data_IF_853448738581
#
_entry.id   IF_853448738581
#
_cell.length_a   1.000
_cell.length_b   1.000
_cell.length_c   1.000
_cell.angle_alpha   90.00
_cell.angle_beta   90.00
_cell.angle_gamma   90.00
#
_symmetry.space_group_name_H-M   'P 1'
#
loop_
_entity.id
_entity.type
_entity.pdbx_description
1 polymer ?
#
# COMPACT_ATOMS: atom_id res chain seq x y z
N UNK A 1 -2.42 11.99 0.99
CA UNK A 1 -3.89 11.40 1.31
C UNK A 1 -5.46 12.37 0.87
N UNK A 2 -6.39 11.58 0.77
CA UNK A 2 -7.60 12.42 0.64
C UNK A 2 -8.13 11.73 1.80
N UNK A 3 -9.22 13.21 2.59
CA UNK A 3 -10.24 12.85 3.56
C UNK A 3 -11.37 13.04 2.90
N UNK A 4 -12.29 12.56 2.74
CA UNK A 4 -13.98 12.84 2.44
C UNK A 4 -14.57 12.77 3.67
N UNK A 5 -15.51 14.10 3.45
CA UNK A 5 -16.83 13.69 4.35
C UNK A 5 -17.89 12.80 3.68
N UNK A 6 -18.44 12.50 4.84
CA UNK A 6 -20.25 12.23 4.78
C UNK A 6 -20.73 12.38 3.41
N UNK A 7 -21.17 12.14 2.48
CA UNK A 7 -21.87 12.64 1.18
C UNK A 7 -21.52 13.36 0.62
N UNK A 8 -19.85 13.63 0.73
CA UNK A 8 -18.90 14.07 -0.71
C UNK A 8 -18.73 13.09 -2.02
N UNK A 9 -18.08 13.86 -2.72
CA UNK A 9 -17.23 13.04 -3.72
C UNK A 9 -16.34 14.18 -4.61
N UNK A 10 -15.07 13.07 -5.23
CA UNK A 10 -14.20 13.81 -5.91
C UNK A 10 -15.42 13.34 -7.32
N UNK A 11 -15.27 14.22 -8.23
CA UNK A 11 -15.68 14.51 -9.41
C UNK A 11 -15.00 13.37 -10.56
N UNK A 12 -15.21 12.47 -11.53
CA UNK A 12 -14.16 11.89 -12.42
C UNK A 12 -13.35 12.86 -13.36
N UNK A 13 -12.44 12.30 -13.21
CA UNK A 13 -11.66 12.69 -14.11
C UNK A 13 -10.26 12.14 -14.77
N UNK A 14 -9.40 12.44 -15.60
CA UNK A 14 -8.55 11.47 -16.46
C UNK A 14 -7.37 12.07 -15.95
N UNK A 15 -6.77 11.00 -16.10
CA UNK A 15 -5.26 11.23 -15.45
C UNK A 15 -3.99 10.73 -16.40
N UNK A 16 -2.92 10.96 -17.13
CA UNK A 16 -2.24 10.61 -18.03
C UNK A 16 -1.47 9.58 -17.38
N UNK A 17 -1.29 9.16 -15.94
CA UNK A 17 -0.49 8.21 -15.16
C UNK A 17 -1.36 7.15 -15.01
N UNK A 18 -1.01 6.10 -14.70
CA UNK A 18 -1.20 5.05 -13.55
C UNK A 18 -1.60 5.16 -12.41
N UNK A 19 -2.83 4.92 -11.71
CA UNK A 19 -3.07 5.91 -10.32
C UNK A 19 -3.21 4.12 -9.12
N UNK A 20 -2.66 4.69 -8.01
CA UNK A 20 -2.66 3.11 -6.97
C UNK A 20 -4.01 4.24 -5.87
N UNK A 21 -4.68 3.34 -5.91
CA UNK A 21 -5.61 4.08 -4.87
C UNK A 21 -5.76 2.89 -3.48
N UNK A 22 -5.28 3.55 -2.12
CA UNK A 22 -5.20 2.77 -0.98
C UNK A 22 -6.28 3.05 -0.29
N UNK A 23 -7.31 2.20 0.51
CA UNK A 23 -8.48 2.91 1.44
C UNK A 23 -7.66 2.90 2.89
N UNK A 24 -8.01 3.83 3.52
CA UNK A 24 -6.99 4.20 4.88
C UNK A 24 -8.18 3.89 5.92
N UNK A 25 -9.24 4.23 5.66
CA UNK A 25 -10.15 4.23 6.63
C UNK A 25 -11.57 4.70 6.26
N UNK A 26 -12.47 3.99 6.03
CA UNK A 26 -14.22 4.00 5.96
C UNK A 26 -14.58 3.38 4.99
N UNK A 27 -15.25 3.51 4.06
CA UNK A 27 -15.62 2.90 2.71
C UNK A 27 -15.58 3.98 1.73
N UNK A 28 -15.41 3.84 0.31
CA UNK A 28 -15.22 4.65 -0.61
C UNK A 28 -16.11 3.82 -1.75
N UNK A 29 -16.61 4.63 -2.78
CA UNK A 29 -16.87 4.11 -3.90
C UNK A 29 -16.18 4.90 -5.04
N UNK A 30 -15.85 4.06 -5.97
CA UNK A 30 -14.88 4.34 -7.00
C UNK A 30 -15.72 4.12 -8.42
N UNK A 31 -16.07 5.53 -8.82
CA UNK A 31 -16.44 5.10 -10.30
C UNK A 31 -15.65 5.36 -11.44
N UNK A 32 -15.00 3.77 -12.13
CA UNK A 32 -13.94 3.49 -13.26
C UNK A 32 -14.58 3.11 -14.65
N UNK A 33 -14.43 3.86 -15.40
CA UNK A 33 -15.59 3.53 -16.29
C UNK A 33 -16.92 3.27 -17.02
N UNK A 34 -17.10 3.82 -16.07
CA UNK A 34 -19.13 3.81 -15.90
C UNK A 34 -18.98 2.58 -14.67
N UNK A 35 -18.29 1.92 -14.46
CA UNK A 35 -18.48 0.65 -13.28
C UNK A 35 -18.14 1.62 -12.08
N UNK A 36 -18.76 0.87 -10.48
CA UNK A 36 -18.65 1.05 -9.06
C UNK A 36 -17.95 0.12 -8.74
N UNK A 37 -17.14 0.63 -8.01
CA UNK A 37 -16.20 -0.41 -6.73
C UNK A 37 -16.03 0.16 -5.89
N UNK A 38 -16.07 -0.34 -4.95
CA UNK A 38 -15.99 -0.44 -3.49
C UNK A 38 -14.72 -0.84 -2.83
N UNK A 39 -14.26 0.02 -2.38
CA UNK A 39 -12.60 0.17 -1.81
C UNK A 39 -13.25 0.28 -0.48
N UNK A 40 -12.47 -0.27 0.51
CA UNK A 40 -12.27 -0.27 2.05
C UNK A 40 -11.10 0.03 2.82
N UNK A 41 -11.48 -0.44 3.80
CA UNK A 41 -9.53 -0.32 4.61
C UNK A 41 -8.58 -1.58 3.86
N UNK A 42 -7.43 -0.93 4.18
CA UNK A 42 -6.24 -2.08 3.56
C UNK A 42 -6.69 -2.86 2.21
N UNK A 43 -7.70 -2.18 1.20
CA UNK A 43 -7.91 -2.71 0.00
C UNK A 43 -7.23 -1.41 -0.88
N UNK A 44 -6.76 -2.19 -2.16
CA UNK A 44 -6.63 -1.03 -3.10
C UNK A 44 -7.13 -1.83 -4.54
N UNK A 45 -6.96 -0.33 -5.87
CA UNK A 45 -7.37 -0.28 -6.57
C UNK A 45 -6.14 -0.21 -7.47
N UNK A 46 -5.29 -1.06 -8.72
CA UNK A 46 -4.84 -0.20 -9.76
C UNK A 46 -5.85 0.34 -11.21
N UNK A 47 -5.43 1.80 -11.08
CA UNK A 47 -6.17 2.44 -12.39
C UNK A 47 -5.34 3.05 -13.25
N UNK A 48 -5.27 2.31 -14.51
CA UNK A 48 -4.43 2.24 -15.81
C UNK A 48 -4.81 4.26 -16.12
N UNK A 49 -3.43 4.48 -16.97
CA UNK A 49 -3.49 5.73 -16.92
C UNK A 49 -4.65 5.96 -18.51
N UNK A 50 -4.84 7.41 -18.12
CA UNK A 50 -6.23 7.78 -19.38
C UNK A 50 -7.58 7.28 -18.83
N UNK A 51 -7.59 6.27 -17.89
CA UNK A 51 -8.95 5.44 -17.30
C UNK A 51 -9.23 7.39 -16.59
N UNK A 52 -11.30 7.42 -16.87
CA UNK A 52 -12.28 8.14 -16.31
C UNK A 52 -12.45 7.39 -14.90
N UNK A 53 -12.06 8.38 -13.81
CA UNK A 53 -12.11 7.91 -12.23
C UNK A 53 -13.06 8.79 -11.77
N UNK A 54 -13.85 8.50 -11.19
CA UNK A 54 -14.32 9.30 -8.97
C UNK A 54 -14.01 8.95 -8.31
N UNK A 55 -14.35 9.38 -7.11
CA UNK A 55 -14.20 8.99 -6.10
C UNK A 55 -15.46 9.48 -4.98
N UNK A 56 -16.41 8.86 -4.21
CA UNK A 56 -17.07 9.17 -3.87
C UNK A 56 -17.45 8.09 -2.40
N UNK A 57 -17.95 8.99 -1.44
CA UNK A 57 -18.79 8.30 -0.04
C UNK A 57 -20.21 8.55 0.56
N UNK A 58 -20.72 7.68 1.09
CA UNK A 58 -21.87 8.06 2.06
C UNK A 58 -21.72 7.88 3.34
N UNK A 59 -20.82 7.59 4.19
CA UNK A 59 -20.17 7.18 5.01
C UNK A 59 -18.69 8.41 5.78
N UNK A 60 -17.86 8.53 4.54
CA UNK A 60 -16.63 9.38 4.88
C UNK A 60 -15.34 8.04 4.36
N UNK A 61 -14.61 8.60 3.77
CA UNK A 61 -13.61 7.88 3.27
C UNK A 61 -12.70 8.66 3.49
N UNK A 62 -11.16 7.88 3.78
CA UNK A 62 -9.68 8.21 3.59
C UNK A 62 -9.04 7.28 3.37
N UNK A 63 -8.31 8.08 1.53
CA UNK A 63 -7.40 6.87 1.05
C UNK A 63 -6.18 7.87 0.81
N UNK A 64 -5.35 7.14 -0.16
CA UNK A 64 -3.96 7.29 -0.29
C UNK A 64 -4.02 7.26 -1.80
N UNK A 65 -3.78 7.88 -2.69
CA UNK A 65 -3.81 8.27 -3.85
C UNK A 65 -2.29 8.34 -4.44
N UNK A 66 -1.56 7.42 -4.95
CA UNK A 66 0.06 7.10 -5.71
C UNK A 66 -0.23 7.21 -7.26
N UNK A 67 0.36 8.16 -7.57
CA UNK A 67 0.40 8.91 -8.84
C UNK A 67 1.76 8.18 -9.61
N UNK A 68 2.12 7.18 -10.40
CA UNK A 68 2.73 6.80 -10.99
C UNK A 68 3.45 7.17 -12.55
N UNK A 69 4.66 7.47 -12.33
CA UNK A 69 5.14 8.38 -13.06
C UNK A 69 4.54 7.57 -14.59
N UNK A 70 5.04 8.09 -15.88
CA UNK A 70 4.46 7.39 -17.19
C UNK A 70 5.38 6.98 -18.09
N UNK A 71 6.29 5.71 -16.75
CA UNK A 71 6.72 4.27 -17.59
C UNK A 71 6.78 3.49 -17.78
N UNK A 72 6.88 2.22 -18.24
CA UNK A 72 6.42 0.64 -18.24
C UNK A 72 6.96 0.19 -16.39
N UNK A 73 5.85 -0.33 -16.36
CA UNK A 73 6.26 -1.03 -15.28
C UNK A 73 5.86 -2.23 -15.51
N UNK A 74 6.32 -3.16 -14.43
CA UNK A 74 6.76 -4.73 -14.23
C UNK A 74 5.78 -4.78 -12.99
N UNK A 75 3.99 -5.23 -13.60
CA UNK A 75 3.02 -5.57 -13.02
C UNK A 75 3.16 -6.74 -12.65
N UNK A 76 2.15 -7.64 -11.27
CA UNK A 76 2.33 -8.89 -11.15
C UNK A 76 1.21 -9.55 -11.48
N UNK A 77 0.94 -10.56 -11.98
CA UNK A 77 0.09 -11.04 -12.66
C UNK A 77 -1.20 -11.35 -12.06
N UNK A 78 -1.06 -11.28 -10.98
CA UNK A 78 -2.13 -11.76 -9.40
C UNK A 78 -2.98 -10.03 -9.52
N UNK A 79 -2.53 -8.91 -10.14
CA UNK A 79 -3.29 -7.94 -10.28
C UNK A 79 -4.01 -7.17 -11.64
N UNK A 80 -5.35 -7.28 -11.55
CA UNK A 80 -5.71 -7.61 -12.47
C UNK A 80 -6.14 -5.60 -12.37
N UNK A 81 -6.44 -4.57 -13.78
CA UNK A 81 -6.46 -3.19 -13.73
C UNK A 81 -7.92 -3.16 -13.38
N UNK A 82 -8.48 -2.69 -12.37
CA UNK A 82 -9.82 -2.21 -11.64
C UNK A 82 -10.52 -3.02 -11.25
N UNK A 83 -9.55 -4.33 -10.62
CA UNK A 83 -10.18 -4.78 -9.75
C UNK A 83 -9.66 -4.31 -8.01
N UNK A 84 -10.51 -4.24 -7.20
CA UNK A 84 -10.57 -4.22 -5.74
C UNK A 84 -9.61 -5.73 -4.75
N UNK A 85 -8.24 -5.30 -4.74
CA UNK A 85 -7.64 -6.31 -3.67
C UNK A 85 -7.58 -6.28 -1.92
N UNK A 86 -7.39 -7.15 -1.50
CA UNK A 86 -7.11 -6.51 0.11
C UNK A 86 -4.99 -6.94 -0.30
N UNK A 87 -4.56 -6.41 0.00
CA UNK A 87 -2.99 -6.36 -0.08
C UNK A 87 -2.46 -7.34 0.99
N UNK A 88 -3.13 -7.26 2.38
CA UNK A 88 -3.04 -8.82 3.32
C UNK A 88 -2.99 -10.06 3.01
N UNK A 89 -3.66 -10.16 1.24
CA UNK A 89 -4.27 -11.77 1.27
C UNK A 89 -3.25 -12.01 0.02
N UNK A 90 -2.16 -10.91 -0.67
CA UNK A 90 -1.59 -11.49 -1.41
C UNK A 90 -0.57 -12.29 -1.75
N UNK A 91 -0.08 -12.36 -0.31
CA UNK A 91 0.71 -13.35 0.51
C UNK A 91 1.19 -13.59 1.98
N UNK A 92 0.76 -15.17 1.57
CA UNK A 92 1.02 -15.75 2.47
C UNK A 92 2.23 -15.41 4.05
N UNK A 93 1.76 -16.02 5.05
CA UNK A 93 3.00 -16.04 6.10
C UNK A 93 3.60 -17.33 5.65
N UNK A 94 5.00 -17.61 5.74
CA UNK A 94 5.71 -19.18 5.81
C UNK A 94 6.97 -18.60 6.92
N UNK A 95 6.37 -19.99 7.70
CA UNK A 95 6.99 -20.76 8.90
C UNK A 95 8.18 -20.03 9.36
N UNK A 96 8.76 -19.84 10.35
CA UNK A 96 9.99 -19.56 10.44
C UNK A 96 10.73 -18.19 8.91
N UNK A 97 9.79 -17.71 8.31
CA UNK A 97 10.51 -17.24 6.83
C UNK A 97 9.61 -15.80 7.08
N UNK A 98 10.69 -14.77 6.50
CA UNK A 98 10.57 -13.26 5.69
C UNK A 98 10.25 -13.98 4.01
N UNK A 99 9.31 -13.36 3.70
CA UNK A 99 8.73 -13.63 2.20
C UNK A 99 8.42 -12.06 1.91
N UNK A 100 8.63 -12.14 0.73
CA UNK A 100 8.18 -10.95 0.23
C UNK A 100 7.51 -11.12 -1.57
N UNK A 101 6.71 -10.16 -2.01
CA UNK A 101 6.39 -10.36 -3.62
C UNK A 101 6.42 -8.92 -4.24
N UNK A 102 6.95 -8.39 -4.86
CA UNK A 102 6.61 -7.56 -5.92
C UNK A 102 5.44 -7.64 -6.60
N UNK A 103 4.69 -6.29 -6.13
CA UNK A 103 3.37 -5.98 -7.05
C UNK A 103 3.47 -5.25 -7.81
N UNK A 104 4.08 -3.74 -7.80
CA UNK A 104 4.70 -3.14 -8.74
C UNK A 104 6.01 -2.83 -8.80
N UNK A 105 6.83 -3.01 -10.20
CA UNK A 105 8.04 -2.18 -9.82
C UNK A 105 8.91 -1.75 -11.37
N UNK A 106 9.83 -0.80 -11.06
CA UNK A 106 10.54 -0.54 -12.33
C UNK A 106 12.01 0.18 -11.80
N UNK A 107 12.62 0.70 -12.74
CA UNK A 107 13.99 0.74 -12.55
C UNK A 107 14.23 2.26 -10.92
N UNK A 108 12.96 2.63 -11.21
CA UNK A 108 12.67 3.89 -10.32
C UNK A 108 11.73 3.38 -9.02
N UNK A 109 10.86 2.95 -8.87
CA UNK A 109 9.81 2.33 -7.94
C UNK A 109 9.89 1.10 -7.87
N UNK A 110 9.35 0.90 -6.60
CA UNK A 110 8.91 -0.42 -6.14
C UNK A 110 7.98 -0.51 -5.32
N UNK A 111 6.56 -1.32 -5.72
CA UNK A 111 5.64 -1.49 -4.46
C UNK A 111 5.56 -3.21 -4.23
N UNK A 112 5.99 -3.23 -3.05
CA UNK A 112 6.10 -4.64 -2.22
C UNK A 112 5.39 -5.34 -1.33
N UNK A 113 5.18 -6.01 -1.13
CA UNK A 113 4.09 -6.70 -0.11
C UNK A 113 5.57 -7.82 0.73
N UNK A 114 5.77 -7.72 1.96
CA UNK A 114 6.49 -8.64 2.80
C UNK A 114 5.99 -8.87 3.72
N UNK A 115 5.81 -10.27 4.38
CA UNK A 115 5.27 -11.18 5.31
C UNK A 115 6.36 -11.81 6.56
N UNK A 116 6.17 -11.35 7.47
CA UNK A 116 7.04 -11.74 8.43
C UNK A 116 6.68 -12.64 9.26
N UNK A 117 7.35 -13.99 9.90
CA UNK A 117 6.65 -14.88 10.39
C UNK A 117 7.19 -14.20 12.01
N UNK A 118 6.52 -14.73 12.88
CA UNK A 118 6.55 -14.54 14.65
C UNK A 118 8.56 -14.79 14.70
N UNK A 119 8.59 -13.71 15.33
CA UNK A 119 10.69 -13.58 15.72
C UNK A 119 11.51 -14.09 14.33
N UNK A 120 10.99 -13.36 13.43
CA UNK A 120 11.86 -12.67 12.02
C UNK A 120 12.17 -11.12 11.77
N UNK A 121 12.64 -11.62 10.61
CA UNK A 121 13.28 -9.68 10.62
C UNK A 121 14.16 -9.24 9.57
N UNK A 122 14.54 -8.18 8.75
CA UNK A 122 15.50 -8.14 8.10
C UNK A 122 16.56 -7.05 9.02
N UNK A 123 17.76 -7.88 8.63
CA UNK A 123 18.69 -7.40 8.85
C UNK A 123 19.16 -5.71 8.77
N UNK A 124 19.88 -5.14 9.82
CA UNK A 124 20.08 -3.21 9.46
C UNK A 124 20.57 -3.42 8.08
N UNK A 125 20.26 -2.08 7.51
CA UNK A 125 20.86 -2.08 6.15
C UNK A 125 20.02 -0.26 5.41
N UNK A 126 20.95 0.07 4.91
CA UNK A 126 20.18 1.60 4.11
C UNK A 126 19.06 1.43 3.45
N UNK A 127 18.07 2.34 3.46
CA UNK A 127 17.04 2.42 2.55
C UNK A 127 17.60 3.24 1.14
N UNK A 128 17.25 2.50 -0.04
CA UNK A 128 18.08 2.88 -1.40
C UNK A 128 17.46 4.26 -1.85
N UNK A 129 16.34 4.26 -1.50
CA UNK A 129 15.55 5.68 -1.40
C UNK A 129 14.90 5.53 -0.59
N UNK A 130 14.14 6.82 -0.95
CA UNK A 130 12.73 6.63 -0.03
C UNK A 130 11.80 6.20 0.15
N UNK A 131 11.22 5.84 0.90
CA UNK A 131 10.24 4.13 1.48
C UNK A 131 9.22 4.67 2.62
N UNK A 132 7.97 4.26 2.38
CA UNK A 132 6.73 4.63 2.60
C UNK A 132 6.36 2.90 3.78
N UNK A 133 6.06 2.66 4.51
CA UNK A 133 5.62 1.05 5.00
C UNK A 133 4.59 1.14 5.48
N UNK A 134 3.44 1.03 4.99
CA UNK A 134 1.91 0.62 5.13
C UNK A 134 1.90 -0.89 5.96
N UNK A 135 1.87 -0.49 7.33
CA UNK A 135 1.22 -1.76 8.42
C UNK A 135 0.03 -2.48 7.88
N UNK A 136 -0.36 -3.71 7.23
CA UNK A 136 -1.12 -4.46 6.60
C UNK A 136 -1.45 -5.33 7.62
N UNK A 137 -1.08 -5.78 8.65
CA UNK A 137 -1.27 -7.09 9.09
C UNK A 137 -1.05 -7.21 10.36
N UNK A 138 -1.17 -7.41 11.82
CA UNK A 138 -0.28 -7.94 12.79
C UNK A 138 0.61 -6.50 13.90
N UNK A 139 1.76 -6.68 13.97
CA UNK A 139 2.51 -5.53 14.90
C UNK A 139 4.07 -6.06 14.42
N UNK A 140 4.88 -5.09 14.11
CA UNK A 140 5.97 -5.02 14.62
C UNK A 140 7.16 -3.87 15.10
N UNK A 141 8.16 -4.05 14.70
CA UNK A 141 8.76 -3.23 15.48
C UNK A 141 9.70 -2.51 14.42
N UNK A 142 10.06 -1.21 13.46
CA UNK A 142 10.70 -0.59 12.59
C UNK A 142 11.97 0.40 13.71
N UNK A 143 13.45 -0.54 13.68
CA UNK A 143 14.38 0.14 13.81
C UNK A 143 14.57 1.04 13.13
N UNK A 144 15.16 2.47 13.46
CA UNK A 144 15.55 3.64 12.36
C UNK A 144 16.28 4.73 13.17
N UNK A 145 17.34 4.69 12.33
CA UNK A 145 18.53 6.01 13.25
C UNK A 145 18.56 5.50 14.66
N UNK A 146 18.97 4.12 15.18
CA UNK A 146 18.89 3.74 16.32
C UNK A 146 18.04 3.84 17.15
N UNK A 147 16.79 3.91 16.61
CA UNK A 147 15.48 4.10 17.56
C UNK A 147 14.40 3.09 17.41
N UNK A 148 13.97 2.57 18.47
CA UNK A 148 13.17 1.40 18.08
C UNK A 148 11.59 2.22 17.80
N UNK A 149 10.53 1.87 16.72
CA UNK A 149 9.32 2.43 16.59
C UNK A 149 8.45 1.27 16.60
N UNK A 150 7.47 0.77 17.64
CA UNK A 150 6.58 -0.02 16.97
C UNK A 150 5.69 -0.09 16.07
N UNK A 151 5.39 -0.63 15.58
CA UNK A 151 4.00 -0.26 13.96
C UNK A 151 3.22 -1.39 14.52
N UNK A 152 1.26 -1.00 14.35
CA UNK A 152 0.20 -2.35 13.93
C UNK A 152 -0.25 -1.82 12.73
N UNK A 153 -0.95 -3.09 12.21
CA UNK A 153 -1.76 -2.74 11.17
C UNK A 153 -2.61 -1.27 11.62
N UNK A 154 -2.83 -0.86 10.06
CA UNK A 154 -3.49 0.15 9.35
C UNK A 154 -2.30 1.91 9.90
N UNK A 155 -1.41 1.72 10.68
CA UNK A 155 -0.33 2.54 10.75
C UNK A 155 0.87 2.99 9.35
N UNK A 156 1.48 4.28 9.62
CA UNK A 156 2.08 3.83 8.48
C UNK A 156 4.13 4.61 8.60
N UNK A 157 4.94 4.54 8.05
CA UNK A 157 6.11 4.81 8.36
C UNK A 157 7.23 5.37 7.33
N UNK A 158 7.33 6.37 7.67
CA UNK A 158 8.44 7.36 6.02
C UNK A 158 10.44 6.89 6.83
N UNK A 159 10.81 6.58 5.48
CA UNK A 159 12.33 6.56 5.66
C UNK A 159 13.00 7.15 4.68
N UNK A 160 13.17 8.28 4.84
CA UNK A 160 13.99 8.96 4.06
C UNK A 160 15.68 7.86 3.45
N UNK A 161 15.69 8.64 2.58
CA UNK A 161 16.76 7.83 1.21
C UNK A 161 18.06 8.03 2.30
N UNK A 162 18.61 6.74 2.07
CA UNK A 162 20.16 6.40 3.36
C UNK A 162 19.98 6.21 4.71
N UNK A 163 18.21 6.16 5.01
CA UNK A 163 17.89 5.76 6.32
C UNK A 163 18.51 4.54 6.91
N UNK A 164 19.48 4.29 7.72
CA UNK A 164 19.84 2.90 8.41
C UNK A 164 18.43 2.27 8.95
N UNK A 165 17.58 1.36 9.09
CA UNK A 165 16.77 0.58 9.31
C UNK A 165 16.88 -0.79 9.77
N UNK A 166 16.09 -1.38 10.34
CA UNK A 166 15.96 -2.54 10.83
C UNK A 166 14.12 -3.16 10.77
N UNK A 167 13.62 -4.10 10.24
CA UNK A 167 12.26 -4.39 10.58
C UNK A 167 12.31 -6.31 10.95
N UNK A 168 11.20 -6.16 12.31
CA UNK A 168 11.24 -7.00 13.10
C UNK A 168 10.00 -7.74 13.11
N UNK A 169 9.49 -8.94 13.35
CA UNK A 169 8.17 -9.18 13.80
C UNK A 169 8.47 -9.81 15.20
N UNK A 170 8.76 -9.26 16.51
CA UNK A 170 9.20 -9.94 17.38
C UNK A 170 7.94 -10.80 17.94
N UNK A 171 7.04 -10.35 18.73
CA UNK A 171 6.04 -11.25 19.45
C UNK A 171 4.80 -11.71 18.30
N UNK A 172 4.89 -11.33 17.40
CA UNK A 172 3.43 -11.23 16.40
C UNK A 172 3.88 -11.33 14.83
N UNK A 173 3.22 -12.23 14.45
CA UNK A 173 3.29 -12.11 12.77
C UNK A 173 3.09 -10.46 12.64
N UNK A 174 3.76 -10.02 11.22
CA UNK A 174 3.97 -8.67 10.63
C UNK A 174 3.73 -8.79 8.92
N UNK A 175 2.94 -8.16 8.41
CA UNK A 175 3.04 -7.90 7.26
C UNK A 175 2.69 -6.33 7.02
N UNK A 176 3.72 -5.77 5.54
CA UNK A 176 3.32 -4.29 5.48
C UNK A 176 3.95 -4.59 3.71
#
# INVERSE_FOLDING_TARGET
>A
YFSLGKNTDISEETYPNNVVLIGNHGLGEITLEGRSLSLGENEFVFIPGNSLYGVSTKVGFVYTEILLKKVEYNMNELINAGEVFKLADLLPYEEGSVVNMDIISNDGFKFVIMAFDEGTGLSEHAAPGEAIIFALDGKGVIGYEGEDHPIQAGENFHFAKGGMHIIKAVDSKFKM
#
